data_IF_972771806733
#
_entry.id   IF_972771806733
#
_cell.length_a   1.000
_cell.length_b   1.000
_cell.length_c   1.000
_cell.angle_alpha   90.00
_cell.angle_beta   90.00
_cell.angle_gamma   90.00
#
_symmetry.space_group_name_H-M   'P 1'
#
loop_
_entity.id
_entity.type
_entity.pdbx_description
1 polymer ?
#
# COMPACT_ATOMS: atom_id res chain seq x y z
N UNK A 1 0.91 2.15 -21.44
CA UNK A 1 -0.36 1.04 -21.16
C UNK A 1 -0.19 1.25 -19.77
N UNK A 2 -0.91 0.64 -18.88
CA UNK A 2 -0.76 0.23 -17.57
C UNK A 2 -0.53 -0.70 -16.91
N UNK A 3 0.32 -1.11 -16.20
CA UNK A 3 0.92 -2.55 -15.75
C UNK A 3 0.53 -2.80 -13.95
N UNK A 4 -0.20 -3.54 -13.76
CA UNK A 4 -0.01 -4.07 -12.40
C UNK A 4 1.05 -4.93 -12.23
N UNK A 5 1.47 -4.24 -10.97
CA UNK A 5 2.70 -4.44 -10.17
C UNK A 5 2.60 -6.19 -9.59
N UNK A 6 2.90 -7.23 -9.30
CA UNK A 6 2.95 -8.03 -8.09
C UNK A 6 3.91 -7.84 -7.00
N UNK A 7 3.89 -8.12 -6.17
CA UNK A 7 4.27 -8.33 -4.67
C UNK A 7 5.98 -8.69 -4.91
N UNK A 8 6.36 -9.14 -5.86
CA UNK A 8 7.84 -9.72 -5.99
C UNK A 8 8.60 -8.36 -6.26
N UNK A 9 7.51 -7.56 -7.76
CA UNK A 9 8.00 -6.58 -7.94
C UNK A 9 8.35 -5.58 -7.54
N UNK A 10 7.70 -5.51 -6.61
CA UNK A 10 7.21 -3.89 -5.47
C UNK A 10 8.89 -4.07 -4.39
N UNK A 11 8.69 -5.47 -4.15
CA UNK A 11 9.91 -5.82 -3.26
C UNK A 11 11.16 -5.37 -3.53
N UNK A 12 11.29 -6.25 -4.97
CA UNK A 12 12.18 -5.89 -5.48
C UNK A 12 12.69 -4.20 -6.32
N UNK A 13 12.17 -3.54 -6.23
CA UNK A 13 12.43 -2.25 -6.54
C UNK A 13 12.48 -1.60 -5.01
N UNK A 14 11.63 -1.91 -3.69
CA UNK A 14 12.11 -1.48 -2.56
C UNK A 14 13.31 -1.68 -1.82
N UNK A 15 13.92 -2.86 -2.06
CA UNK A 15 14.66 -3.44 -1.13
C UNK A 15 15.78 -3.14 -2.29
N UNK A 16 15.76 -3.60 -3.52
CA UNK A 16 17.15 -4.04 -4.33
C UNK A 16 17.39 -5.06 -4.04
N UNK A 17 16.88 -6.10 -3.68
CA UNK A 17 17.50 -7.92 -3.51
C UNK A 17 16.42 -8.42 -4.05
N UNK A 18 16.79 -9.67 -4.19
CA UNK A 18 18.32 -10.23 -4.74
C UNK A 18 18.56 -9.91 -6.08
N UNK A 19 19.63 -9.41 -5.88
CA UNK A 19 20.64 -9.24 -7.01
C UNK A 19 20.80 -10.67 -7.61
N UNK A 20 20.81 -10.44 -9.83
CA UNK A 20 20.56 -9.80 -10.60
C UNK A 20 18.87 -8.84 -10.94
N UNK A 21 17.93 -10.03 -10.02
CA UNK A 21 16.43 -9.70 -10.51
C UNK A 21 16.44 -8.46 -9.91
N UNK A 22 16.49 -7.81 -8.65
CA UNK A 22 16.13 -6.28 -8.99
C UNK A 22 17.28 -5.33 -9.52
N UNK A 23 18.06 -5.42 -10.43
CA UNK A 23 18.45 -4.43 -11.65
C UNK A 23 17.32 -4.60 -12.49
N UNK A 24 16.75 -5.94 -13.04
CA UNK A 24 16.02 -6.18 -14.42
C UNK A 24 14.94 -5.55 -13.73
N UNK A 25 13.88 -5.44 -12.81
CA UNK A 25 12.57 -5.13 -11.91
C UNK A 25 13.36 -3.36 -12.46
N UNK A 26 14.15 -2.84 -11.63
CA UNK A 26 14.56 -1.26 -12.28
C UNK A 26 14.57 -0.64 -12.97
N UNK A 27 15.36 -1.63 -14.18
CA UNK A 27 14.96 -1.05 -15.48
C UNK A 27 13.87 -1.19 -16.26
N UNK A 28 12.92 -2.48 -16.05
CA UNK A 28 12.02 -2.66 -16.76
C UNK A 28 11.12 -1.16 -16.32
N UNK A 29 11.13 -1.01 -15.25
CA UNK A 29 10.65 0.32 -14.88
C UNK A 29 11.02 1.66 -15.11
N UNK A 30 12.10 1.55 -15.01
CA UNK A 30 12.61 2.87 -16.13
C UNK A 30 12.47 2.73 -17.64
N UNK A 31 12.56 2.04 -18.05
CA UNK A 31 11.98 2.06 -19.55
C UNK A 31 10.45 1.48 -19.88
N UNK A 32 9.79 1.63 -18.57
CA UNK A 32 8.36 1.77 -18.95
C UNK A 32 8.05 3.24 -18.75
N UNK A 33 8.61 3.70 -18.07
CA UNK A 33 8.86 5.04 -17.70
C UNK A 33 9.11 6.10 -18.82
N UNK A 34 10.03 5.65 -19.64
CA UNK A 34 10.41 6.52 -20.55
C UNK A 34 9.81 6.56 -22.08
N UNK A 35 9.13 5.25 -21.56
CA UNK A 35 7.77 4.64 -22.50
C UNK A 35 6.44 5.43 -22.84
N UNK A 36 6.35 5.87 -21.59
CA UNK A 36 5.10 6.28 -21.03
C UNK A 36 4.43 6.24 -20.54
N UNK A 37 4.55 4.02 -19.88
CA UNK A 37 3.88 3.75 -18.98
C UNK A 37 3.75 3.91 -17.65
N UNK A 38 2.66 3.63 -17.28
CA UNK A 38 1.89 3.27 -15.41
C UNK A 38 1.76 2.47 -15.05
N UNK A 39 2.41 2.13 -13.33
CA UNK A 39 1.97 0.93 -12.62
C UNK A 39 1.24 0.90 -11.92
N UNK A 40 0.74 0.25 -11.94
CA UNK A 40 -0.67 -0.03 -10.59
C UNK A 40 -0.39 -0.73 -9.41
N UNK A 41 -0.83 -1.00 -8.21
CA UNK A 41 -0.07 -1.86 -6.86
C UNK A 41 -2.04 -1.38 -6.48
N UNK A 42 -2.11 -2.71 -6.30
CA UNK A 42 -3.56 -3.29 -5.96
C UNK A 42 -3.69 -3.50 -4.40
N UNK A 43 -4.58 -2.89 -3.45
CA UNK A 43 -4.92 -3.27 -2.26
C UNK A 43 -4.04 -4.46 -1.19
N UNK A 44 -3.92 -5.59 -2.11
CA UNK A 44 -3.70 -7.26 -1.99
C UNK A 44 -2.35 -7.13 -1.98
N UNK A 45 -1.47 -6.45 -2.89
CA UNK A 45 -0.29 -6.55 -3.21
C UNK A 45 0.57 -5.27 -2.24
N UNK A 46 0.14 -4.47 -2.11
CA UNK A 46 0.26 -3.08 -1.12
C UNK A 46 0.13 -3.91 0.72
N UNK A 47 -1.27 -4.63 0.80
CA UNK A 47 -0.85 -5.62 2.41
C UNK A 47 0.23 -6.64 2.53
N UNK A 48 0.41 -7.36 1.22
CA UNK A 48 1.30 -8.26 1.27
C UNK A 48 2.89 -7.91 1.56
N UNK A 49 2.86 -6.19 0.70
CA UNK A 49 4.57 -5.83 0.99
C UNK A 49 4.72 -5.15 2.09
N UNK A 50 3.76 -4.49 2.79
CA UNK A 50 3.27 -4.22 3.91
C UNK A 50 3.78 -5.14 5.15
N UNK A 51 3.18 -6.34 5.07
CA UNK A 51 3.52 -7.59 6.10
C UNK A 51 5.09 -7.72 5.71
N UNK A 52 5.32 -8.15 4.79
CA UNK A 52 6.61 -8.75 4.39
C UNK A 52 8.15 -7.75 4.64
N UNK A 53 7.99 -5.86 4.42
CA UNK A 53 8.88 -5.74 5.29
C UNK A 53 9.24 -5.59 6.31
N UNK A 54 7.95 -5.76 7.08
CA UNK A 54 8.39 -6.02 8.83
C UNK A 54 8.41 -7.59 8.88
N UNK A 55 8.07 -8.36 8.50
CA UNK A 55 8.07 -9.72 9.04
C UNK A 55 9.41 -10.60 8.03
N UNK A 56 9.62 -10.89 7.11
CA UNK A 56 10.81 -10.79 6.20
C UNK A 56 12.11 -10.25 6.13
N UNK A 57 11.95 -9.06 6.57
CA UNK A 57 12.99 -7.96 6.28
C UNK A 57 13.20 -7.03 7.58
N UNK A 58 12.65 -7.68 8.37
CA UNK A 58 12.77 -7.00 9.68
C UNK A 58 12.75 -5.38 10.37
N UNK A 59 11.82 -4.94 9.78
CA UNK A 59 11.45 -3.53 9.62
C UNK A 59 10.76 -3.26 10.94
N UNK A 60 10.64 -2.15 11.21
CA UNK A 60 9.52 -1.61 11.88
C UNK A 60 8.00 -1.37 11.09
N UNK A 61 6.99 -0.97 12.05
CA UNK A 61 5.79 -0.55 11.22
C UNK A 61 5.97 0.61 10.45
N UNK A 62 6.86 1.46 11.48
CA UNK A 62 6.26 2.61 10.84
C UNK A 62 7.22 3.10 9.47
N UNK A 63 8.32 2.33 9.59
CA UNK A 63 9.48 2.20 8.42
C UNK A 63 8.96 1.76 7.04
N UNK A 64 7.98 0.11 7.35
CA UNK A 64 7.32 -0.30 6.51
C UNK A 64 5.92 1.14 5.62
N UNK A 65 5.75 1.81 6.32
CA UNK A 65 4.94 2.97 6.21
C UNK A 65 5.30 3.86 5.27
N UNK A 66 6.70 4.04 6.09
CA UNK A 66 7.49 4.92 5.14
C UNK A 66 7.70 4.55 3.90
N UNK A 67 8.31 3.51 3.38
CA UNK A 67 8.68 2.80 1.93
C UNK A 67 7.45 2.79 1.12
N UNK A 68 6.36 2.77 1.91
CA UNK A 68 5.00 1.97 0.82
C UNK A 68 5.17 3.69 0.85
N UNK A 69 4.82 4.47 1.50
CA UNK A 69 4.47 5.72 1.15
C UNK A 69 5.58 6.81 -0.02
N UNK A 70 7.00 6.52 0.39
CA UNK A 70 7.73 7.19 -0.92
C UNK A 70 7.40 6.10 -1.88
N UNK A 71 7.46 4.98 -2.16
CA UNK A 71 7.07 4.20 -3.06
C UNK A 71 6.08 4.92 -4.19
N UNK A 72 4.99 5.20 -3.43
CA UNK A 72 3.78 5.90 -3.99
C UNK A 72 3.78 6.95 -4.41
N UNK A 73 4.89 7.31 -4.09
CA UNK A 73 5.12 9.38 -4.91
C UNK A 73 5.47 8.71 -6.06
N UNK A 74 6.21 7.34 -6.43
CA UNK A 74 7.35 7.48 -7.90
C UNK A 74 6.54 7.45 -8.99
N UNK A 75 7.48 7.97 -9.92
CA UNK A 75 6.66 8.35 -11.28
C UNK A 75 5.91 7.46 -11.71
N UNK A 76 4.75 7.76 -12.28
CA UNK A 76 4.33 6.08 -12.83
C UNK A 76 3.45 5.73 -11.73
N UNK A 77 3.40 5.83 -11.41
CA UNK A 77 2.96 4.83 -9.97
C UNK A 77 1.98 5.30 -9.27
N UNK A 78 0.74 4.08 -8.53
CA UNK A 78 -0.45 4.58 -8.73
C UNK A 78 -0.80 3.32 -7.64
N UNK A 79 -1.59 3.80 -7.08
CA UNK A 79 -2.55 2.87 -6.06
C UNK A 79 -3.92 3.24 -5.57
N UNK A 80 -5.01 2.75 -5.06
CA UNK A 80 -5.57 2.88 -4.52
C UNK A 80 -6.12 3.84 -3.83
N UNK A 81 -7.33 4.52 -4.38
CA UNK A 81 -7.71 5.64 -3.10
C UNK A 81 -7.99 5.68 -1.78
N UNK A 82 -7.94 4.19 -1.78
CA UNK A 82 -8.62 3.95 -0.34
C UNK A 82 -6.85 4.11 0.45
N UNK A 83 -5.71 3.42 -0.32
CA UNK A 83 -4.38 3.51 0.51
C UNK A 83 -3.88 4.85 0.49
N UNK A 84 -4.19 5.68 -0.87
CA UNK A 84 -3.42 7.18 -0.73
C UNK A 84 -4.40 7.70 0.97
N UNK A 85 -5.74 7.65 0.98
CA UNK A 85 -6.50 8.22 2.38
C UNK A 85 -5.41 7.56 3.21
N UNK A 86 -5.51 6.37 3.99
CA UNK A 86 -5.07 5.74 4.78
C UNK A 86 -3.43 5.54 4.91
N UNK A 87 -2.44 5.45 3.90
CA UNK A 87 -1.20 6.10 4.01
C UNK A 87 -0.97 8.03 4.28
N UNK A 88 -1.86 8.64 4.15
CA UNK A 88 -1.28 9.67 4.37
C UNK A 88 -2.51 10.55 5.78
N UNK A 89 -2.88 9.41 6.80
CA UNK A 89 -3.69 9.47 8.11
C UNK A 89 -2.23 9.90 9.34
N UNK A 90 -2.68 10.93 9.81
CA UNK A 90 -1.29 11.50 10.74
C UNK A 90 -1.34 10.47 11.43
N UNK A 91 0.13 10.04 11.66
CA UNK A 91 0.81 8.81 13.05
C UNK A 91 -0.19 7.42 12.65
N UNK A 92 -0.40 7.59 11.25
CA UNK A 92 -0.50 5.94 11.10
C UNK A 92 -0.16 4.29 11.82
N UNK A 93 1.15 4.80 11.58
CA UNK A 93 1.59 3.89 12.65
C UNK A 93 1.64 3.26 13.67
N UNK A 94 0.67 4.29 14.60
CA UNK A 94 0.12 4.19 16.13
C UNK A 94 -1.26 4.66 15.69
N UNK A 95 -2.02 4.31 14.57
CA UNK A 95 -3.56 4.83 14.48
C UNK A 95 -3.98 2.86 14.94
N UNK A 96 -4.88 3.56 15.26
CA UNK A 96 -6.05 2.24 15.47
C UNK A 96 -7.62 2.84 15.47
N UNK A 97 -8.11 1.83 14.60
CA UNK A 97 -7.83 0.90 13.23
C UNK A 97 -6.72 1.59 12.65
N UNK A 98 -5.89 0.30 12.19
CA UNK A 98 -4.42 0.15 11.57
C UNK A 98 -4.55 0.67 9.98
N UNK A 99 -3.52 0.57 9.73
CA UNK A 99 -3.06 0.76 8.22
C UNK A 99 -4.37 0.41 7.04
N UNK A 100 -4.00 -1.16 7.45
CA UNK A 100 -4.79 -2.00 6.39
C UNK A 100 -6.23 -1.65 6.59
N UNK A 101 -6.60 -1.77 7.90
CA UNK A 101 -8.14 -1.65 7.79
C UNK A 101 -8.36 -0.20 7.46
N UNK A 102 -7.92 0.81 7.17
CA UNK A 102 -8.38 1.96 6.89
C UNK A 102 -8.14 2.24 5.11
N UNK A 103 -7.20 1.31 5.03
CA UNK A 103 -7.64 0.93 3.44
C UNK A 103 -8.47 0.15 3.03
N UNK A 104 -9.26 -0.72 3.72
CA UNK A 104 -10.62 -1.47 4.00
C UNK A 104 -11.85 -0.13 3.75
N UNK A 105 -11.61 0.77 5.34
CA UNK A 105 -12.92 0.98 4.79
C UNK A 105 -12.60 2.57 4.28
N UNK A 106 -11.89 2.91 3.67
CA UNK A 106 -11.58 4.29 2.32
C UNK A 106 -12.45 4.08 1.22
N UNK A 107 -11.65 2.65 0.61
CA UNK A 107 -12.20 2.11 -0.44
C UNK A 107 -13.88 2.03 -0.32
N UNK A 108 -13.89 1.31 0.60
CA UNK A 108 -15.92 1.45 0.85
C UNK A 108 -16.66 2.44 0.60
N UNK A 109 -15.82 3.67 1.52
CA UNK A 109 -16.58 4.72 1.53
C UNK A 109 -16.32 5.19 0.01
N UNK A 110 -15.32 5.11 -0.70
CA UNK A 110 -15.47 5.33 -2.35
C UNK A 110 -16.46 5.43 -2.59
N UNK A 111 -16.75 3.98 -2.77
CA UNK A 111 -18.31 3.18 -3.13
C UNK A 111 -19.01 3.30 -2.92
N UNK A 112 -19.43 4.69 -1.77
CA UNK A 112 -20.93 5.01 -1.26
C UNK A 112 -21.34 4.03 -0.07
N UNK A 113 -20.22 3.10 0.28
CA UNK A 113 -20.49 1.94 1.10
C UNK A 113 -20.36 2.22 2.68
N UNK A 114 -21.09 1.89 3.68
CA UNK A 114 -20.60 1.84 5.46
C UNK A 114 -19.94 0.43 5.86
N UNK A 115 -18.61 0.63 6.04
CA UNK A 115 -17.80 -0.47 6.82
C UNK A 115 -18.48 -1.06 8.08
N UNK A 116 -19.44 -2.36 7.72
CA UNK A 116 -19.60 -3.16 9.42
C UNK A 116 -18.35 -4.15 9.92
N UNK A 117 -18.45 -3.74 10.58
CA UNK A 117 -17.28 -4.92 11.79
C UNK A 117 -17.42 -4.57 12.93
N UNK A 118 -17.24 -5.70 13.46
CA UNK A 118 -17.27 -6.50 14.89
C UNK A 118 -16.39 -5.83 15.77
N UNK A 119 -15.30 -5.13 15.13
CA UNK A 119 -14.21 -4.79 15.92
C UNK A 119 -14.30 -3.54 16.58
N UNK A 120 -13.68 -3.17 17.91
CA UNK A 120 -14.99 -1.73 18.30
C UNK A 120 -14.19 -0.18 17.61
N UNK A 121 -12.91 -0.54 17.15
CA UNK A 121 -11.76 0.34 17.03
C UNK A 121 -12.54 0.94 15.77
N UNK A 122 -13.10 0.42 14.91
CA UNK A 122 -13.83 1.16 13.92
C UNK A 122 -15.04 2.43 13.96
N UNK A 123 -15.31 2.15 15.18
CA UNK A 123 -15.94 3.44 15.77
C UNK A 123 -15.40 4.71 15.43
N UNK A 124 -13.91 4.52 15.67
CA UNK A 124 -13.56 5.90 15.03
C UNK A 124 -13.32 6.57 13.74
N UNK A 125 -13.92 5.68 13.27
CA UNK A 125 -13.68 5.79 11.53
C UNK A 125 -15.08 6.18 11.42
N UNK A 126 -15.20 7.51 10.09
CA UNK A 126 -16.58 7.92 9.90
C UNK A 126 -16.65 6.58 8.92
N UNK A 127 -18.67 6.83 8.93
CA UNK A 127 -18.92 5.64 7.59
C UNK A 127 -18.77 4.31 7.79
N UNK A 128 -18.66 3.73 9.50
CA UNK A 128 -18.55 2.28 10.12
C UNK A 128 -19.30 2.30 11.02
N UNK A 129 -19.96 1.45 10.55
CA UNK A 129 -20.90 0.68 11.93
C UNK A 129 -20.19 -0.47 12.84
N UNK A 130 -19.96 -0.40 14.33
CA UNK A 130 -19.64 -2.01 14.81
C UNK A 130 -20.90 -2.31 15.47
N UNK A 131 -20.58 -3.38 15.23
CA UNK A 131 -21.53 -4.56 15.78
C UNK A 131 -21.03 -5.22 17.09
N UNK A 132 -21.94 -4.90 18.14
CA UNK A 132 -21.76 -4.94 19.48
C UNK A 132 -22.48 -6.47 20.34
#
# INVERSE_FOLDING_TARGET
>A
MTFGLDTSVVLRLLTGHPMPLAERALERYQDGIAAGDSFYVSDIVASETYYAIQHHYGKTKEEALMALKNFSSGEGISFSPGFDIAINTPNIHRANPGFIDRILAANYKEQGLITLSCEKSFGRLQDAEVIS
#
